data_IF_378785849221
#
_entry.id   IF_378785849221
#
_cell.length_a   1.000
_cell.length_b   1.000
_cell.length_c   1.000
_cell.angle_alpha   90.00
_cell.angle_beta   90.00
_cell.angle_gamma   90.00
#
_symmetry.space_group_name_H-M   'P 1'
#
loop_
_entity.id
_entity.type
_entity.pdbx_description
1 polymer ?
#
# COMPACT_ATOMS: atom_id res chain seq x y z
N UNK A 1 -16.56 4.72 1.72
CA UNK A 1 -16.28 4.02 3.05
C UNK A 1 -15.90 2.73 2.99
N UNK A 2 -14.81 2.86 2.24
CA UNK A 2 -14.06 1.71 2.10
C UNK A 2 -13.33 1.62 3.30
N UNK A 3 -13.96 0.35 4.70
CA UNK A 3 -13.73 0.22 5.89
C UNK A 3 -12.53 -1.39 5.25
N UNK A 4 -11.51 -0.69 5.33
CA UNK A 4 -10.25 -1.52 4.91
C UNK A 4 -10.45 -2.30 6.38
N UNK A 5 -10.93 -3.81 5.81
CA UNK A 5 -10.62 -4.78 6.89
C UNK A 5 -9.94 -5.54 7.14
N UNK A 6 -9.14 -5.86 6.48
CA UNK A 6 -8.07 -6.54 5.81
C UNK A 6 -7.18 -5.64 4.62
N UNK A 7 -5.87 -5.34 4.78
CA UNK A 7 -4.91 -5.19 4.30
C UNK A 7 -4.12 -6.00 2.81
N UNK A 8 -4.15 -5.40 2.15
CA UNK A 8 -3.47 -6.62 1.06
C UNK A 8 -2.14 -7.40 1.53
N UNK A 9 -2.37 -8.55 1.49
CA UNK A 9 -1.55 -9.87 1.87
C UNK A 9 0.22 -9.51 0.73
N UNK A 10 1.39 -9.88 1.32
CA UNK A 10 2.47 -9.80 0.29
C UNK A 10 2.58 -10.25 -0.77
N UNK A 11 1.78 -12.03 -0.41
CA UNK A 11 1.50 -12.87 -2.17
C UNK A 11 0.75 -11.48 -2.69
N UNK A 12 -0.22 -11.28 -2.86
CA UNK A 12 -0.87 -10.68 -3.86
C UNK A 12 -0.18 -9.29 -4.04
N UNK A 13 0.64 -8.60 -3.15
CA UNK A 13 1.95 -7.37 -3.83
C UNK A 13 2.55 -7.98 -4.70
N UNK A 14 3.10 -9.75 -4.36
CA UNK A 14 4.10 -10.20 -5.25
C UNK A 14 3.43 -10.53 -6.43
N UNK A 15 2.35 -11.08 -6.40
CA UNK A 15 1.23 -11.19 -7.88
C UNK A 15 1.20 -9.78 -8.25
N UNK A 16 0.78 -8.73 -7.72
CA UNK A 16 1.11 -6.92 -8.44
C UNK A 16 2.42 -6.62 -9.20
N UNK A 17 3.69 -6.83 -8.35
CA UNK A 17 4.75 -6.97 -9.05
C UNK A 17 5.49 -7.73 -10.38
N UNK A 18 4.87 -8.85 -10.31
CA UNK A 18 4.94 -9.78 -11.38
C UNK A 18 4.59 -9.19 -12.79
N UNK A 19 3.05 -9.10 -12.21
CA UNK A 19 2.36 -8.59 -13.61
C UNK A 19 2.25 -6.99 -13.80
N UNK A 20 2.47 -6.36 -13.11
CA UNK A 20 2.79 -4.92 -13.42
C UNK A 20 4.46 -4.61 -14.08
N UNK A 21 5.52 -5.23 -13.64
CA UNK A 21 7.28 -5.10 -13.64
C UNK A 21 7.53 -6.02 -14.47
N UNK A 22 6.84 -7.36 -14.59
CA UNK A 22 7.27 -8.46 -15.08
C UNK A 22 8.39 -9.08 -14.36
N UNK A 23 8.40 -9.18 -12.76
CA UNK A 23 9.89 -9.46 -12.75
C UNK A 23 9.29 -11.02 -11.85
N UNK A 24 10.67 -12.00 -11.88
CA UNK A 24 10.55 -13.42 -11.58
C UNK A 24 10.19 -13.76 -10.35
N UNK A 25 9.65 -14.46 -10.25
CA UNK A 25 9.32 -14.89 -8.80
C UNK A 25 9.64 -14.82 -7.21
N UNK A 26 11.15 -14.82 -7.35
CA UNK A 26 11.87 -14.59 -6.43
C UNK A 26 12.14 -13.12 -6.13
N UNK A 27 12.12 -12.18 -6.84
CA UNK A 27 12.12 -10.94 -7.36
C UNK A 27 11.48 -9.89 -6.17
N UNK A 28 10.12 -10.53 -7.00
CA UNK A 28 8.91 -10.24 -6.35
C UNK A 28 8.36 -10.19 -5.30
N UNK A 29 8.93 -11.61 -4.99
CA UNK A 29 9.00 -11.73 -3.17
C UNK A 29 9.48 -10.86 -2.37
N UNK A 30 10.80 -11.07 -2.58
CA UNK A 30 11.85 -10.18 -2.14
C UNK A 30 11.19 -8.64 -1.87
N UNK A 31 10.91 -8.25 -3.19
CA UNK A 31 10.48 -6.43 -3.37
C UNK A 31 9.05 -6.37 -2.48
N UNK A 32 8.32 -7.62 -2.44
CA UNK A 32 6.61 -7.31 -1.87
C UNK A 32 7.46 -7.28 -0.51
N UNK A 33 8.06 -8.12 0.46
CA UNK A 33 8.60 -7.81 1.24
C UNK A 33 8.94 -6.79 1.91
N UNK A 34 9.76 -5.98 1.04
CA UNK A 34 10.48 -4.81 1.08
C UNK A 34 9.25 -3.89 1.22
N UNK A 35 8.05 -3.66 0.40
CA UNK A 35 7.12 -2.57 0.13
C UNK A 35 6.02 -2.76 1.21
N UNK A 36 5.74 -4.46 1.86
CA UNK A 36 4.94 -4.24 2.87
C UNK A 36 6.19 -3.36 4.46
N UNK A 37 7.17 -3.90 4.40
CA UNK A 37 7.75 -3.36 5.51
C UNK A 37 8.09 -1.42 5.81
N UNK A 38 7.87 -1.47 4.48
CA UNK A 38 7.90 0.18 4.21
C UNK A 38 6.26 0.82 5.17
N UNK A 39 5.44 -0.16 4.15
CA UNK A 39 4.40 0.00 4.47
C UNK A 39 4.05 -0.09 6.29
N UNK A 40 3.81 -1.21 6.93
CA UNK A 40 4.06 -0.93 7.89
C UNK A 40 4.94 0.27 9.01
N UNK A 41 5.64 -0.08 8.40
CA UNK A 41 6.31 1.44 9.16
C UNK A 41 5.62 2.91 8.91
N UNK A 42 4.78 3.19 7.67
CA UNK A 42 4.21 3.80 7.54
C UNK A 42 2.51 4.28 8.30
N UNK A 43 2.58 2.75 8.79
CA UNK A 43 0.97 2.71 9.47
C UNK A 43 1.88 3.31 10.72
N UNK A 44 2.61 2.72 11.36
CA UNK A 44 2.95 2.69 12.60
C UNK A 44 3.75 4.25 13.41
N UNK A 45 3.96 5.01 12.03
CA UNK A 45 4.17 6.77 12.11
C UNK A 45 2.98 7.23 12.05
N UNK A 46 1.87 6.48 11.60
CA UNK A 46 0.53 7.32 11.69
C UNK A 46 0.70 8.33 10.39
N UNK A 47 1.11 7.78 9.10
CA UNK A 47 1.04 8.50 7.66
C UNK A 47 -0.07 7.90 6.98
N UNK A 48 0.02 6.48 7.60
CA UNK A 48 -1.23 5.76 6.25
C UNK A 48 -1.94 4.54 7.50
N UNK A 49 -3.55 4.46 7.34
CA UNK A 49 -4.44 3.58 8.03
C UNK A 49 -4.23 2.15 7.54
N UNK A 50 -4.21 2.19 6.58
CA UNK A 50 -3.72 0.70 5.62
C UNK A 50 -3.18 0.93 3.58
N UNK A 51 -3.71 -0.32 2.99
CA UNK A 51 -3.32 -0.42 1.73
C UNK A 51 -4.31 -1.93 1.74
N UNK A 52 -4.32 -1.20 0.09
CA UNK A 52 -5.59 -2.35 -0.30
C UNK A 52 -5.65 -2.25 -1.53
N UNK A 53 -6.18 -2.82 -2.45
CA UNK A 53 -5.98 -2.95 -3.88
C UNK A 53 -7.42 -2.37 -4.64
N UNK A 54 -6.81 -1.40 -5.49
CA UNK A 54 -8.48 -0.50 -5.94
C UNK A 54 -9.15 -1.19 -7.04
N UNK A 55 -10.48 -1.22 -7.57
CA UNK A 55 -10.96 -1.49 -8.32
C UNK A 55 -10.42 -1.77 -9.90
N UNK A 56 -9.51 -1.05 -10.04
CA UNK A 56 -8.39 -1.34 -11.13
C UNK A 56 -7.14 -2.61 -10.88
N UNK A 57 -7.35 -2.78 -9.61
CA UNK A 57 -6.05 -3.88 -8.86
C UNK A 57 -5.26 -3.13 -8.55
N UNK A 58 -4.92 -1.60 -9.06
CA UNK A 58 -3.74 -1.08 -8.32
C UNK A 58 -3.55 -1.38 -6.74
N UNK A 59 -1.96 -1.13 -6.56
CA UNK A 59 -2.37 -1.35 -4.56
C UNK A 59 -2.28 0.38 -4.36
N UNK A 60 -3.12 0.82 -3.60
CA UNK A 60 -3.24 2.08 -3.06
C UNK A 60 -3.40 1.82 -2.02
N UNK A 61 -2.71 3.53 -1.02
CA UNK A 61 -2.50 3.68 0.47
C UNK A 61 -3.51 4.42 0.77
N UNK A 62 -4.08 4.38 2.13
CA UNK A 62 -5.14 4.52 2.65
C UNK A 62 -4.52 6.02 3.88
N UNK A 63 -4.53 7.20 3.78
CA UNK A 63 -4.06 7.64 4.52
C UNK A 63 -4.63 7.99 5.56
N UNK A 64 -4.34 8.16 6.78
CA UNK A 64 -4.33 8.68 8.09
C UNK A 64 -5.60 10.05 7.66
N UNK A 65 -6.52 10.00 8.94
CA UNK A 65 -7.16 11.61 8.80
C UNK A 65 -6.28 12.56 9.20
N UNK A 66 -5.13 12.70 9.95
CA UNK A 66 -4.48 13.79 10.07
C UNK A 66 -3.55 13.93 8.56
N UNK A 67 -3.32 12.97 8.06
CA UNK A 67 -2.67 13.50 6.48
C UNK A 67 -3.62 13.96 5.93
N UNK A 68 -4.68 13.42 5.45
CA UNK A 68 -5.69 14.06 5.05
C UNK A 68 -5.50 15.26 5.23
N UNK A 69 -5.62 16.30 6.38
CA UNK A 69 -6.02 17.50 6.55
C UNK A 69 -4.48 18.21 6.63
N UNK A 70 -3.58 17.66 6.37
CA UNK A 70 -1.97 18.21 6.23
C UNK A 70 -2.32 18.12 4.27
N UNK A 71 -2.80 17.59 3.68
CA UNK A 71 -2.93 17.45 1.74
C UNK A 71 -3.98 18.98 2.07
N UNK A 72 -4.86 18.84 3.21
CA UNK A 72 -5.99 19.98 2.58
C UNK A 72 -5.61 21.30 2.78
N UNK A 73 -4.78 21.51 3.72
CA UNK A 73 -3.70 22.58 4.62
C UNK A 73 -2.80 23.31 2.83
N UNK A 74 -2.07 22.11 2.48
CA UNK A 74 -1.70 22.93 1.52
C UNK A 74 -1.46 23.11 0.07
N UNK A 75 -2.86 22.84 0.16
CA UNK A 75 -4.14 23.48 -1.10
C UNK A 75 -4.49 24.64 -1.12
N UNK A 76 -4.35 25.21 0.14
CA UNK A 76 -5.10 26.79 0.07
C UNK A 76 -3.72 27.66 -0.02
#
# INVERSE_FOLDING_TARGET
MANISQSASVDSIAEYLRHTQGLDNASADAEAAVILENFQKMRAQGYIKGWCFDEAGHLDLIPTDSMLEIFDRVQK
#
